data_IF_913999457881
#
_entry.id   IF_913999457881
#
_cell.length_a   1.000
_cell.length_b   1.000
_cell.length_c   1.000
_cell.angle_alpha   90.00
_cell.angle_beta   90.00
_cell.angle_gamma   90.00
#
_symmetry.space_group_name_H-M   'P 1'
#
loop_
_entity.id
_entity.type
_entity.pdbx_description
1 polymer ?
#
# COMPACT_ATOMS: atom_id res chain seq x y z
N UNK A 1 -24.19 -1.78 -8.24
CA UNK A 1 -23.82 -3.46 -8.37
C UNK A 1 -22.47 -3.83 -7.59
N UNK A 2 -22.15 -4.75 -7.07
CA UNK A 2 -20.83 -5.14 -6.66
C UNK A 2 -19.98 -5.86 -7.34
N UNK A 3 -18.71 -5.52 -8.27
CA UNK A 3 -18.51 -5.99 -9.39
C UNK A 3 -17.04 -7.00 -9.23
N UNK A 4 -16.63 -6.90 -7.70
CA UNK A 4 -16.20 -8.16 -6.82
C UNK A 4 -16.76 -8.33 -5.95
N UNK A 5 -16.61 -9.83 -5.11
CA UNK A 5 -16.86 -10.47 -3.87
C UNK A 5 -16.29 -9.33 -2.74
N UNK A 6 -16.81 -9.79 -1.36
CA UNK A 6 -16.15 -9.18 -0.55
C UNK A 6 -15.23 -9.06 0.27
N UNK A 7 -14.32 -7.91 0.31
CA UNK A 7 -13.26 -8.10 0.18
C UNK A 7 -12.28 -8.37 1.64
N UNK A 8 -12.69 -9.44 2.23
CA UNK A 8 -11.77 -10.11 3.18
C UNK A 8 -10.88 -10.80 2.32
N UNK A 9 -9.30 -10.98 2.76
CA UNK A 9 -8.73 -11.85 2.51
C UNK A 9 -8.16 -13.12 3.42
N UNK A 10 -8.74 -13.37 3.97
CA UNK A 10 -8.94 -14.65 5.22
C UNK A 10 -9.87 -16.12 4.42
N UNK A 11 -9.82 -15.87 3.30
CA UNK A 11 -10.68 -17.14 2.68
C UNK A 11 -9.79 -16.89 1.25
N UNK A 12 -9.93 -18.27 0.73
CA UNK A 12 -8.97 -18.65 -0.53
C UNK A 12 -10.14 -19.67 -1.16
N UNK A 13 -11.28 -20.23 -0.65
CA UNK A 13 -12.40 -21.19 -0.95
C UNK A 13 -13.25 -20.15 -1.97
N UNK A 14 -13.29 -20.88 -3.34
CA UNK A 14 -14.79 -20.50 -4.14
C UNK A 14 -15.99 -21.35 -3.74
N UNK A 15 -16.69 -20.61 -4.43
CA UNK A 15 -18.49 -21.16 -4.34
C UNK A 15 -18.45 -21.80 -5.89
N UNK A 16 -18.92 -23.25 -5.88
CA UNK A 16 -18.79 -24.14 -7.05
C UNK A 16 -19.80 -23.50 -7.95
N UNK A 17 -20.80 -22.52 -8.09
CA UNK A 17 -21.74 -21.93 -9.04
C UNK A 17 -20.39 -21.10 -10.03
N UNK A 18 -19.16 -21.03 -9.11
CA UNK A 18 -18.07 -19.30 -9.46
C UNK A 18 -17.30 -20.77 -10.22
N UNK A 19 -16.71 -21.89 -9.79
CA UNK A 19 -15.73 -22.57 -10.53
C UNK A 19 -16.41 -23.19 -11.83
N UNK A 20 -17.96 -23.44 -11.76
CA UNK A 20 -18.71 -24.06 -12.83
C UNK A 20 -18.04 -23.00 -13.95
N UNK A 21 -18.77 -21.34 -13.89
CA UNK A 21 -18.94 -20.49 -14.63
C UNK A 21 -17.10 -20.09 -15.22
N UNK A 22 -16.49 -20.04 -14.34
CA UNK A 22 -14.63 -19.94 -14.67
C UNK A 22 -14.67 -20.91 -15.68
N UNK A 23 -14.56 -22.37 -15.26
CA UNK A 23 -14.38 -23.40 -15.93
C UNK A 23 -14.90 -23.43 -17.67
N UNK A 24 -16.58 -22.97 -17.71
CA UNK A 24 -16.69 -22.79 -18.57
C UNK A 24 -16.38 -21.43 -19.64
N UNK A 25 -16.04 -20.51 -18.88
CA UNK A 25 -15.06 -19.37 -19.55
C UNK A 25 -14.29 -19.80 -19.88
N UNK A 26 -13.29 -21.02 -19.41
CA UNK A 26 -11.59 -21.30 -19.80
C UNK A 26 -11.93 -22.16 -21.13
N UNK A 27 -12.76 -22.97 -21.16
CA UNK A 27 -12.91 -24.10 -21.92
C UNK A 27 -13.35 -22.85 -23.29
N UNK A 28 -14.20 -22.24 -23.62
CA UNK A 28 -14.97 -21.16 -24.43
C UNK A 28 -13.90 -20.19 -24.89
N UNK A 29 -12.84 -19.71 -24.58
CA UNK A 29 -11.83 -18.71 -24.50
C UNK A 29 -10.96 -18.90 -24.88
N UNK A 30 -10.18 -20.17 -24.47
CA UNK A 30 -8.88 -20.41 -23.88
C UNK A 30 -9.00 -21.94 -24.70
N UNK A 31 -9.35 -22.75 -24.65
CA UNK A 31 -9.76 -23.94 -24.75
C UNK A 31 -9.76 -25.39 -23.76
N UNK A 32 -10.22 -26.22 -24.61
CA UNK A 32 -10.08 -27.17 -23.25
C UNK A 32 -9.00 -27.82 -22.86
N UNK A 33 -7.92 -28.12 -23.23
CA UNK A 33 -6.62 -27.93 -22.52
C UNK A 33 -6.42 -26.78 -21.40
N UNK A 34 -6.19 -26.14 -21.53
CA UNK A 34 -6.08 -25.36 -20.71
C UNK A 34 -6.84 -25.19 -19.37
N UNK A 35 -8.24 -25.99 -19.49
CA UNK A 35 -9.06 -26.21 -17.87
C UNK A 35 -9.16 -27.83 -18.08
N UNK A 36 -8.35 -28.05 -16.16
CA UNK A 36 -7.77 -29.52 -16.22
C UNK A 36 -9.27 -30.30 -16.04
N UNK A 37 -9.20 -31.85 -15.91
CA UNK A 37 -9.54 -32.15 -15.91
C UNK A 37 -10.86 -32.63 -14.39
N UNK A 38 -9.70 -32.05 -13.37
CA UNK A 38 -10.64 -31.84 -12.53
C UNK A 38 -10.77 -30.65 -11.60
N UNK A 39 -11.90 -29.83 -10.74
CA UNK A 39 -11.64 -28.75 -9.92
C UNK A 39 -10.42 -28.29 -9.33
N UNK A 40 -10.11 -26.98 -9.44
CA UNK A 40 -8.94 -26.84 -8.46
C UNK A 40 -9.32 -26.17 -7.08
N UNK A 41 -9.43 -27.26 -6.10
CA UNK A 41 -10.09 -26.80 -4.81
C UNK A 41 -8.57 -25.81 -3.66
N UNK A 42 -8.34 -24.93 -3.20
CA UNK A 42 -7.92 -24.45 -2.25
C UNK A 42 -8.36 -24.58 -0.44
N UNK A 43 -7.53 -25.41 -0.03
CA UNK A 43 -7.59 -25.28 1.36
C UNK A 43 -7.70 -23.92 2.34
N UNK A 44 -8.67 -23.96 2.85
CA UNK A 44 -8.13 -22.20 3.62
C UNK A 44 -7.64 -22.97 4.64
N UNK A 45 -7.08 -21.50 5.57
CA UNK A 45 -5.69 -21.45 6.75
C UNK A 45 -7.30 -22.16 7.77
N UNK A 46 -6.74 -22.64 9.25
CA UNK A 46 -7.36 -23.02 10.07
C UNK A 46 -8.34 -22.08 10.84
N UNK A 47 -7.82 -20.50 10.54
CA UNK A 47 -8.31 -19.73 11.28
C UNK A 47 -9.13 -18.63 10.50
N UNK A 48 -9.43 -19.06 9.58
CA UNK A 48 -10.39 -18.53 8.52
C UNK A 48 -12.34 -18.37 9.02
N UNK A 49 -12.46 -17.90 8.99
CA UNK A 49 -14.55 -17.67 9.35
C UNK A 49 -15.16 -18.39 8.13
N UNK A 50 -15.89 -19.92 8.05
CA UNK A 50 -15.94 -20.49 7.00
C UNK A 50 -17.20 -19.97 6.19
N UNK A 51 -17.74 -19.23 6.76
CA UNK A 51 -18.46 -17.87 5.71
C UNK A 51 -17.82 -17.12 4.86
N UNK A 52 -16.63 -16.74 4.66
CA UNK A 52 -16.05 -16.08 3.64
C UNK A 52 -15.66 -16.82 2.57
N UNK A 53 -15.64 -16.24 1.56
CA UNK A 53 -15.64 -16.64 0.16
C UNK A 53 -14.25 -15.64 -0.37
N UNK A 54 -13.24 -16.57 -1.18
CA UNK A 54 -12.35 -15.83 -2.07
C UNK A 54 -12.69 -14.12 -2.41
N UNK A 55 -11.84 -13.37 -2.65
CA UNK A 55 -12.11 -12.20 -3.59
C UNK A 55 -12.07 -12.50 -5.02
N UNK A 56 -13.08 -12.23 -5.84
CA UNK A 56 -13.19 -12.78 -7.12
C UNK A 56 -14.45 -11.76 -7.53
N UNK A 57 -14.28 -11.75 -9.02
CA UNK A 57 -15.59 -10.90 -10.13
C UNK A 57 -16.67 -11.67 -9.40
N UNK A 58 -17.84 -10.64 -9.32
CA UNK A 58 -19.09 -11.39 -9.28
C UNK A 58 -19.82 -12.29 -10.57
N UNK A 59 -19.04 -12.15 -11.95
CA UNK A 59 -19.47 -13.00 -12.88
C UNK A 59 -17.80 -12.85 -13.67
N UNK A 60 -17.40 -13.69 -13.94
CA UNK A 60 -16.07 -13.84 -15.27
C UNK A 60 -16.49 -13.19 -16.49
N UNK A 61 -17.67 -13.00 -16.97
CA UNK A 61 -18.09 -12.94 -18.19
C UNK A 61 -17.66 -11.46 -18.57
N UNK A 62 -17.41 -10.17 -17.25
CA UNK A 62 -17.50 -9.30 -17.01
C UNK A 62 -15.86 -9.41 -17.21
N UNK A 63 -15.69 -9.35 -18.45
CA UNK A 63 -14.18 -9.11 -18.77
C UNK A 63 -13.45 -7.84 -18.18
N UNK A 64 -11.88 -7.63 -18.05
CA UNK A 64 -11.21 -6.17 -17.93
C UNK A 64 -11.14 -5.21 -19.09
N UNK A 65 -11.59 -5.71 -20.15
CA UNK A 65 -11.66 -5.04 -21.37
C UNK A 65 -13.09 -4.36 -21.44
N UNK A 66 -14.40 -4.99 -21.34
CA UNK A 66 -15.26 -4.23 -21.04
C UNK A 66 -15.31 -3.69 -19.71
N UNK A 67 -14.72 -4.16 -18.97
CA UNK A 67 -15.10 -3.20 -17.74
C UNK A 67 -14.12 -1.65 -17.97
N UNK A 68 -13.38 -1.47 -18.62
CA UNK A 68 -12.22 -0.13 -19.02
C UNK A 68 -13.48 1.19 -18.93
N UNK A 69 -14.66 1.47 -20.05
CA UNK A 69 -15.24 2.34 -19.69
C UNK A 69 -16.11 2.97 -18.58
N UNK A 70 -16.26 1.91 -17.54
CA UNK A 70 -16.37 1.79 -16.18
C UNK A 70 -16.21 1.85 -15.09
N UNK A 71 -14.62 1.81 -15.08
CA UNK A 71 -13.74 2.35 -13.86
C UNK A 71 -12.77 2.96 -14.57
N UNK A 72 -12.48 3.51 -13.16
CA UNK A 72 -10.71 4.32 -13.12
C UNK A 72 -9.95 3.64 -14.06
N UNK A 73 -8.56 3.94 -13.83
CA UNK A 73 -7.26 3.08 -13.97
C UNK A 73 -6.73 2.73 -13.25
N UNK A 74 -7.01 3.07 -11.91
CA UNK A 74 -6.35 2.22 -10.73
C UNK A 74 -7.23 1.56 -10.29
N UNK A 75 -8.91 1.42 -10.59
CA UNK A 75 -9.88 0.34 -10.24
C UNK A 75 -9.45 -0.48 -11.12
N UNK A 76 -9.65 -0.56 -12.65
CA UNK A 76 -9.61 -1.45 -13.80
C UNK A 76 -7.77 -2.56 -13.59
N UNK A 77 -7.15 -1.30 -13.17
CA UNK A 77 -5.64 -2.36 -12.38
C UNK A 77 -6.07 -3.49 -11.59
N UNK A 78 -6.81 -3.04 -10.64
CA UNK A 78 -7.26 -3.86 -8.97
C UNK A 78 -8.15 -4.97 -9.81
N UNK A 79 -8.85 -4.42 -10.54
CA UNK A 79 -10.14 -5.41 -11.44
C UNK A 79 -9.64 -6.62 -11.88
N UNK A 80 -8.73 -5.93 -13.10
CA UNK A 80 -7.78 -6.97 -14.19
C UNK A 80 -6.68 -7.88 -12.91
N UNK A 81 -5.83 -7.39 -12.04
CA UNK A 81 -5.08 -8.47 -11.20
C UNK A 81 -5.97 -9.44 -10.29
N UNK A 82 -7.46 -9.33 -10.07
CA UNK A 82 -8.57 -9.72 -9.04
C UNK A 82 -8.70 -10.72 -10.33
N UNK A 83 -9.29 -10.61 -11.67
CA UNK A 83 -9.86 -11.69 -12.71
C UNK A 83 -8.89 -12.26 -13.07
N UNK A 84 -7.74 -12.33 -13.28
CA UNK A 84 -6.79 -12.78 -13.71
C UNK A 84 -6.21 -13.54 -13.00
N UNK A 85 -6.16 -13.56 -11.76
CA UNK A 85 -5.78 -14.37 -10.69
C UNK A 85 -7.08 -15.36 -10.56
N UNK A 86 -8.07 -15.28 -10.76
CA UNK A 86 -9.00 -16.02 -10.02
C UNK A 86 -9.07 -17.18 -11.69
N UNK A 87 -9.50 -16.70 -12.73
CA UNK A 87 -9.26 -17.65 -13.61
C UNK A 87 -8.16 -18.55 -13.87
N UNK A 88 -6.96 -17.87 -14.20
CA UNK A 88 -5.95 -18.88 -13.87
C UNK A 88 -6.01 -19.33 -12.47
N UNK A 89 -6.40 -19.37 -11.71
CA UNK A 89 -6.36 -20.36 -10.35
C UNK A 89 -7.22 -21.73 -10.84
N UNK A 90 -8.31 -22.01 -12.07
CA UNK A 90 -9.25 -22.67 -12.22
C UNK A 90 -8.75 -23.37 -13.73
N UNK A 91 -7.37 -22.58 -14.29
CA UNK A 91 -6.40 -23.41 -15.51
C UNK A 91 -5.24 -24.43 -14.93
N UNK A 92 -4.71 -25.08 -16.34
CA UNK A 92 -3.78 -25.75 -16.13
C UNK A 92 -2.93 -25.59 -15.98
N UNK A 93 -1.87 -26.17 -14.97
CA UNK A 93 -0.55 -26.06 -14.61
C UNK A 93 0.16 -25.70 -16.17
N UNK A 94 1.27 -24.62 -16.17
CA UNK A 94 2.42 -24.50 -16.75
C UNK A 94 3.23 -25.68 -17.10
N UNK A 95 3.30 -26.12 -18.16
CA UNK A 95 4.16 -27.46 -18.67
C UNK A 95 5.56 -26.85 -19.19
N UNK A 96 7.09 -27.21 -18.62
CA UNK A 96 8.43 -26.80 -18.56
C UNK A 96 8.86 -28.23 -19.08
N UNK A 97 9.82 -28.15 -20.36
CA UNK A 97 10.72 -28.66 -20.80
C UNK A 97 12.21 -28.40 -20.13
N UNK A 98 12.68 -29.84 -18.90
CA UNK A 98 13.79 -28.93 -18.27
C UNK A 98 15.01 -29.81 -19.03
N UNK A 99 15.66 -29.42 -19.54
CA UNK A 99 17.34 -30.05 -19.61
C UNK A 99 18.23 -29.87 -18.82
N UNK A 100 18.72 -31.03 -18.26
CA UNK A 100 20.12 -30.80 -17.37
C UNK A 100 21.37 -31.66 -18.05
N UNK A 101 22.25 -31.07 -18.25
CA UNK A 101 23.79 -31.56 -18.95
C UNK A 101 24.70 -31.53 -17.55
N UNK A 102 25.14 -33.12 -17.24
CA UNK A 102 25.67 -32.86 -16.50
C UNK A 102 27.43 -33.56 -16.98
N UNK A 103 28.42 -32.84 -16.83
CA UNK A 103 29.52 -33.04 -17.25
C UNK A 103 31.01 -32.97 -16.66
N UNK A 104 31.49 -34.19 -16.78
CA UNK A 104 32.33 -34.41 -16.19
C UNK A 104 34.19 -34.07 -16.28
N UNK A 105 34.77 -33.88 -16.19
CA UNK A 105 35.77 -32.56 -16.10
C UNK A 105 36.87 -33.73 -15.08
N UNK A 106 37.69 -34.34 -15.48
CA UNK A 106 38.54 -34.78 -14.30
C UNK A 106 37.86 -35.63 -13.34
N UNK A 107 38.53 -34.46 -11.82
CA UNK A 107 38.06 -35.16 -10.90
C UNK A 107 36.63 -34.36 -10.56
N UNK A 108 36.48 -33.55 -11.57
CA UNK A 108 35.02 -32.52 -11.11
C UNK A 108 33.93 -32.69 -11.95
N UNK A 109 32.62 -32.19 -11.66
CA UNK A 109 31.51 -32.66 -12.15
C UNK A 109 30.84 -31.25 -12.44
N UNK A 110 30.66 -30.68 -13.57
CA UNK A 110 29.94 -29.20 -13.68
C UNK A 110 28.77 -29.82 -14.00
N UNK A 111 27.41 -28.95 -13.77
CA UNK A 111 26.48 -29.06 -14.31
C UNK A 111 25.51 -27.64 -14.67
N UNK A 112 25.04 -28.24 -15.79
CA UNK A 112 24.32 -27.29 -16.41
C UNK A 112 22.54 -27.04 -16.92
N UNK A 113 21.44 -26.34 -16.50
CA UNK A 113 20.19 -26.61 -16.40
C UNK A 113 19.29 -25.59 -17.16
N UNK A 114 18.64 -25.83 -18.19
CA UNK A 114 17.68 -25.34 -18.22
C UNK A 114 16.32 -25.15 -18.37
N UNK A 115 15.50 -24.66 -18.48
CA UNK A 115 14.02 -24.82 -18.94
C UNK A 115 13.42 -23.95 -20.25
N UNK A 116 12.61 -24.84 -20.83
CA UNK A 116 11.70 -23.88 -22.05
C UNK A 116 10.57 -24.04 -21.96
N UNK A 117 9.68 -23.18 -22.04
CA UNK A 117 8.11 -23.57 -21.86
C UNK A 117 7.70 -24.39 -22.82
N UNK A 118 6.73 -25.26 -22.77
CA UNK A 118 6.43 -26.21 -23.12
C UNK A 118 4.81 -26.25 -23.22
N UNK A 119 4.46 -25.53 -22.20
CA UNK A 119 2.94 -25.24 -22.37
C UNK A 119 2.70 -24.36 -21.42
N UNK A 120 1.94 -23.26 -21.76
CA UNK A 120 1.70 -21.92 -21.15
C UNK A 120 0.74 -22.20 -20.04
N UNK A 121 -0.18 -23.30 -19.94
CA UNK A 121 -1.08 -23.23 -19.01
C UNK A 121 -1.56 -21.58 -18.61
N UNK A 122 -1.92 -21.52 -17.31
CA UNK A 122 -2.10 -20.20 -16.45
C UNK A 122 -1.57 -18.81 -16.83
N UNK A 123 -0.28 -19.14 -17.10
CA UNK A 123 0.79 -18.07 -17.50
C UNK A 123 0.27 -17.59 -18.79
N UNK A 124 -0.50 -17.89 -19.09
CA UNK A 124 -1.59 -16.79 -20.61
C UNK A 124 -1.89 -15.89 -19.75
N UNK A 125 -2.48 -16.01 -18.47
CA UNK A 125 -2.96 -14.79 -17.62
C UNK A 125 -2.13 -14.08 -16.83
N UNK A 126 -0.95 -14.91 -16.51
CA UNK A 126 0.20 -14.30 -15.27
C UNK A 126 1.70 -13.82 -15.80
N UNK A 127 1.70 -14.34 -17.19
CA UNK A 127 3.25 -13.78 -17.93
C UNK A 127 3.81 -12.25 -18.08
N UNK A 128 2.58 -11.49 -17.83
CA UNK A 128 2.98 -10.05 -17.63
C UNK A 128 3.11 -9.38 -16.41
N UNK A 129 3.51 -10.10 -15.33
CA UNK A 129 3.64 -10.25 -13.79
C UNK A 129 4.65 -10.72 -13.90
N UNK A 130 5.33 -11.74 -14.26
CA UNK A 130 6.49 -12.38 -13.94
C UNK A 130 7.80 -11.99 -14.84
N UNK A 131 8.19 -11.24 -15.08
CA UNK A 131 9.45 -10.64 -15.68
C UNK A 131 10.67 -11.55 -15.55
N UNK A 132 10.37 -12.56 -14.52
CA UNK A 132 11.98 -12.96 -14.46
C UNK A 132 12.20 -14.48 -14.48
N UNK A 133 11.22 -15.23 -15.41
CA UNK A 133 11.60 -16.40 -15.48
C UNK A 133 11.58 -16.21 -17.23
N UNK A 134 12.85 -15.68 -17.93
CA UNK A 134 13.58 -16.36 -19.22
C UNK A 134 14.03 -17.48 -19.26
N UNK A 135 13.39 -18.19 -20.73
CA UNK A 135 13.93 -19.29 -20.72
C UNK A 135 15.41 -18.95 -20.96
N UNK A 136 16.02 -20.47 -20.00
CA UNK A 136 17.09 -20.07 -20.07
C UNK A 136 17.09 -21.64 -20.95
N UNK A 137 17.74 -21.66 -22.69
CA UNK A 137 18.03 -22.45 -23.08
C UNK A 137 19.31 -23.42 -23.27
N UNK A 138 19.18 -25.14 -23.17
CA UNK A 138 20.57 -25.17 -22.78
C UNK A 138 20.70 -26.36 -24.26
N UNK A 139 21.08 -26.00 -24.96
CA UNK A 139 21.48 -27.05 -26.37
C UNK A 139 21.54 -28.57 -25.68
N UNK A 140 20.80 -29.03 -26.88
CA UNK A 140 20.64 -30.20 -26.66
C UNK A 140 21.72 -31.14 -27.23
N UNK A 141 23.17 -31.93 -26.34
CA UNK A 141 24.26 -32.83 -26.23
C UNK A 141 23.57 -34.03 -25.96
N UNK A 142 24.24 -34.93 -26.77
CA UNK A 142 24.16 -36.27 -27.52
C UNK A 142 24.82 -36.84 -26.04
N UNK A 143 24.56 -37.77 -24.81
CA UNK A 143 25.39 -38.83 -23.54
C UNK A 143 26.60 -39.16 -24.30
N UNK A 144 27.88 -38.89 -23.50
CA UNK A 144 29.08 -39.19 -24.19
C UNK A 144 29.62 -38.51 -25.00
N UNK A 145 29.06 -37.68 -25.10
CA UNK A 145 29.45 -36.27 -26.52
C UNK A 145 31.10 -35.38 -25.45
N UNK A 146 32.05 -35.34 -26.40
CA UNK A 146 33.21 -34.54 -25.95
C UNK A 146 32.99 -33.10 -26.15
N UNK A 147 33.21 -32.38 -25.10
CA UNK A 147 33.13 -30.59 -25.10
C UNK A 147 34.40 -30.20 -24.80
N UNK A 148 34.74 -28.84 -25.57
CA UNK A 148 35.85 -28.34 -25.15
C UNK A 148 35.69 -27.18 -24.64
N UNK A 149 36.37 -26.90 -24.17
CA UNK A 149 36.72 -25.81 -22.80
C UNK A 149 36.60 -24.87 -23.38
N UNK A 150 35.86 -23.82 -23.35
CA UNK A 150 35.64 -22.60 -24.51
C UNK A 150 36.83 -21.45 -23.44
N UNK A 151 35.92 -21.62 -22.30
CA UNK A 151 36.95 -20.12 -21.48
C UNK A 151 36.48 -20.39 -20.17
N UNK A 152 37.62 -20.57 -19.32
CA UNK A 152 37.20 -20.63 -17.71
C UNK A 152 37.17 -19.17 -17.50
N UNK A 153 35.83 -18.80 -17.11
CA UNK A 153 35.56 -16.90 -15.79
C UNK A 153 36.50 -17.22 -14.71
N UNK A 154 37.22 -16.16 -14.54
CA UNK A 154 37.69 -16.20 -12.81
C UNK A 154 36.71 -16.23 -12.28
N UNK A 155 37.11 -16.76 -11.22
CA UNK A 155 36.33 -16.76 -10.19
C UNK A 155 35.71 -15.12 -9.01
N UNK A 156 34.40 -14.70 -9.07
CA UNK A 156 34.18 -13.89 -8.63
C UNK A 156 33.64 -14.11 -7.12
N UNK A 157 34.30 -13.07 -6.16
CA UNK A 157 33.85 -13.51 -4.68
C UNK A 157 32.46 -12.79 -4.44
N UNK A 158 30.87 -13.60 -4.11
CA UNK A 158 29.76 -13.18 -3.73
C UNK A 158 29.97 -13.35 -2.31
N UNK A 159 28.87 -12.32 -1.67
CA UNK A 159 28.79 -12.21 -0.75
C UNK A 159 26.90 -12.33 -0.29
N UNK A 160 26.85 -13.05 1.27
CA UNK A 160 25.47 -13.30 1.32
C UNK A 160 24.75 -11.76 1.83
N UNK A 161 23.64 -11.96 1.37
CA UNK A 161 23.16 -10.40 1.51
C UNK A 161 22.34 -10.67 2.67
N UNK A 162 22.00 -9.42 3.43
CA UNK A 162 21.27 -9.52 4.53
C UNK A 162 19.39 -9.38 3.99
N UNK A 163 19.08 -10.15 5.44
CA UNK A 163 17.53 -10.27 4.99
C UNK A 163 17.16 -8.37 3.90
N UNK A 164 15.76 -8.92 3.33
CA UNK A 164 15.80 -7.20 2.59
C UNK A 164 14.48 -6.56 3.57
N UNK A 165 14.66 -4.97 3.53
CA UNK A 165 13.39 -4.81 4.40
C UNK A 165 12.16 -4.45 3.53
N UNK A 166 11.47 -4.51 4.70
CA UNK A 166 10.11 -5.38 4.41
C UNK A 166 9.41 -4.22 3.39
N UNK A 167 8.51 -4.59 2.90
CA UNK A 167 7.71 -3.94 2.29
C UNK A 167 6.16 -3.66 2.79
N UNK A 168 5.25 -3.22 2.21
CA UNK A 168 4.18 -2.71 2.78
C UNK A 168 3.56 -4.55 2.69
N UNK A 169 3.40 -5.11 1.32
CA UNK A 169 3.02 -6.03 1.48
C UNK A 169 3.87 -7.24 1.98
N UNK A 170 5.16 -7.84 2.13
CA UNK A 170 6.13 -8.29 2.86
C UNK A 170 5.77 -8.18 4.79
N UNK A 171 5.83 -7.33 5.26
CA UNK A 171 4.96 -6.89 6.45
C UNK A 171 3.59 -7.42 6.84
N UNK A 172 2.55 -6.99 5.80
CA UNK A 172 1.24 -7.57 5.66
C UNK A 172 1.87 -9.53 5.96
N UNK A 173 2.34 -9.61 4.69
CA UNK A 173 2.59 -11.23 5.14
C UNK A 173 3.21 -11.76 6.54
N UNK A 174 3.99 -11.12 7.02
CA UNK A 174 4.31 -11.50 7.89
C UNK A 174 3.28 -11.38 8.93
N UNK A 175 2.39 -10.13 9.49
CA UNK A 175 1.67 -10.05 10.47
C UNK A 175 0.76 -11.06 9.90
N UNK A 176 0.31 -11.42 9.12
CA UNK A 176 -0.48 -12.37 8.58
C UNK A 176 -0.14 -14.12 9.45
N UNK A 177 1.00 -14.28 9.20
CA UNK A 177 1.75 -15.48 9.22
C UNK A 177 1.84 -15.71 10.62
N UNK A 178 2.06 -14.15 11.69
CA UNK A 178 2.28 -14.53 13.30
C UNK A 178 0.70 -14.33 13.45
N UNK A 179 -0.16 -14.12 12.60
CA UNK A 179 -1.40 -14.16 13.63
C UNK A 179 -1.87 -12.89 14.50
N UNK A 180 -1.07 -11.55 13.70
CA UNK A 180 -1.56 -10.72 14.22
C UNK A 180 -2.02 -9.74 13.18
N UNK A 181 -3.52 -9.19 14.30
CA UNK A 181 -3.91 -8.46 13.51
C UNK A 181 -5.14 -9.12 12.51
N UNK A 182 -6.34 -8.54 11.95
CA UNK A 182 -6.91 -9.65 10.78
C UNK A 182 -7.12 -8.20 9.41
N UNK A 183 -7.55 -9.11 8.56
CA UNK A 183 -7.67 -7.85 7.19
C UNK A 183 -7.74 -6.48 7.26
N UNK A 184 -8.89 -6.57 8.18
CA UNK A 184 -9.70 -4.92 8.48
C UNK A 184 -8.42 -3.97 9.48
N UNK A 185 -7.38 -4.39 9.77
CA UNK A 185 -6.51 -3.94 10.48
C UNK A 185 -5.27 -3.63 9.80
N UNK A 186 -4.95 -4.11 9.23
CA UNK A 186 -3.67 -4.66 8.37
C UNK A 186 -3.21 -3.33 7.54
N UNK A 187 -3.88 -2.66 6.76
CA UNK A 187 -3.89 -1.30 5.99
C UNK A 187 -3.81 0.22 6.98
N UNK A 188 -5.02 -0.21 8.27
CA UNK A 188 -5.05 0.91 8.68
C UNK A 188 -3.38 1.12 9.84
N UNK A 189 -2.96 -0.43 9.70
CA UNK A 189 -1.58 -0.44 10.83
C UNK A 189 -0.19 0.30 10.38
N UNK A 190 -0.17 0.32 9.00
CA UNK A 190 0.90 0.52 7.91
C UNK A 190 0.30 2.35 7.96
N UNK A 191 -0.60 2.25 7.99
CA UNK A 191 -1.10 3.90 7.72
C UNK A 191 -0.68 4.82 8.81
N UNK A 192 -1.02 3.98 9.67
CA UNK A 192 -0.88 4.53 11.41
C UNK A 192 0.74 4.62 11.37
N UNK A 193 1.66 3.76 11.47
CA UNK A 193 3.43 3.46 11.13
C UNK A 193 3.76 4.65 10.39
N UNK A 194 3.23 5.12 8.82
CA UNK A 194 3.80 6.64 8.14
C UNK A 194 3.22 7.32 8.88
N UNK A 195 2.07 7.58 9.26
CA UNK A 195 1.45 9.07 9.61
C UNK A 195 1.97 9.62 11.27
N UNK A 196 2.30 8.68 11.81
CA UNK A 196 3.12 9.24 13.05
C UNK A 196 4.43 9.12 12.88
N UNK A 197 4.98 8.57 11.91
CA UNK A 197 6.68 9.04 11.33
C UNK A 197 7.81 7.89 11.98
N UNK A 198 7.04 7.21 12.44
CA UNK A 198 7.58 5.52 13.26
C UNK A 198 8.43 4.97 11.61
N UNK A 199 7.32 5.39 11.08
CA UNK A 199 8.54 4.59 9.64
C UNK A 199 7.96 5.40 8.37
N UNK A 200 9.37 6.10 7.34
CA UNK A 200 9.04 6.02 6.35
C UNK A 200 9.37 4.93 4.77
N UNK A 201 9.04 5.29 4.15
CA UNK A 201 9.15 5.03 2.45
C UNK A 201 9.99 5.13 1.61
N UNK A 202 10.93 4.76 1.43
CA UNK A 202 11.48 4.79 0.40
C UNK A 202 11.13 3.69 -0.99
N UNK A 203 11.09 4.38 -1.81
CA UNK A 203 10.82 3.65 -2.94
C UNK A 203 9.55 2.66 -2.48
N UNK A 204 9.58 1.35 -2.45
CA UNK A 204 9.06 0.53 -1.84
C UNK A 204 9.40 0.06 -0.17
N UNK A 205 10.54 0.09 0.29
CA UNK A 205 11.07 -0.33 1.22
C UNK A 205 9.84 0.99 2.70
N UNK A 206 10.11 -0.07 3.45
CA UNK A 206 9.55 0.49 4.51
C UNK A 206 11.33 0.43 5.81
N UNK A 207 11.35 2.35 5.71
CA UNK A 207 12.61 2.15 7.08
C UNK A 207 11.93 2.47 8.10
N UNK A 208 12.82 2.26 9.24
CA UNK A 208 12.52 2.51 10.61
C UNK A 208 12.77 4.00 11.02
N UNK A 209 12.48 5.23 11.52
CA UNK A 209 12.69 5.87 11.94
C UNK A 209 13.67 5.77 13.69
N UNK A 210 14.39 7.20 13.66
CA UNK A 210 14.96 7.38 14.79
C UNK A 210 13.65 7.05 16.66
N UNK A 211 12.62 7.80 15.88
CA UNK A 211 11.28 8.21 16.66
C UNK A 211 10.77 6.61 16.69
N UNK A 212 11.04 5.79 15.85
CA UNK A 212 10.39 4.49 15.49
C UNK A 212 10.98 4.08 16.51
N UNK A 213 12.35 4.13 16.19
CA UNK A 213 13.28 2.85 17.42
C UNK A 213 13.06 3.68 18.55
N UNK A 214 13.02 4.76 18.92
CA UNK A 214 12.85 4.88 20.52
C UNK A 214 11.50 4.60 21.10
N UNK A 215 10.57 5.33 20.27
CA UNK A 215 9.61 4.28 20.49
C UNK A 215 9.18 3.15 21.07
N UNK A 216 9.51 2.38 20.06
CA UNK A 216 9.96 0.44 20.48
C UNK A 216 10.50 0.02 22.19
N UNK A 217 11.81 0.86 21.90
CA UNK A 217 12.84 0.63 23.35
C UNK A 217 11.88 1.31 24.27
N UNK A 218 11.22 2.18 24.64
CA UNK A 218 10.86 2.64 25.56
C UNK A 218 9.44 1.42 25.99
N UNK A 219 8.69 1.47 24.62
CA UNK A 219 7.39 0.81 25.20
C UNK A 219 7.72 -1.12 25.52
N UNK A 220 8.78 -1.89 24.82
CA UNK A 220 9.97 -2.60 25.57
C UNK A 220 10.08 -2.59 26.30
N UNK A 221 10.50 -1.57 27.21
CA UNK A 221 10.81 -1.66 28.72
C UNK A 221 10.32 -1.55 29.78
N UNK A 222 8.87 -0.77 29.97
CA UNK A 222 7.88 -0.49 29.97
C UNK A 222 6.84 -1.46 30.50
N UNK A 223 6.31 -1.88 28.81
CA UNK A 223 5.48 -2.75 28.38
C UNK A 223 5.78 -4.21 28.21
N UNK A 224 6.48 -4.96 28.94
CA UNK A 224 6.84 -6.06 28.60
C UNK A 224 6.01 -7.04 28.31
N UNK A 225 4.88 -7.34 28.92
CA UNK A 225 3.52 -7.95 28.71
C UNK A 225 3.25 -7.78 27.49
N UNK A 226 2.95 -6.47 27.04
CA UNK A 226 1.90 -5.68 25.84
C UNK A 226 2.93 -5.99 24.59
N UNK A 227 3.83 -5.58 24.78
CA UNK A 227 4.92 -5.39 23.44
C UNK A 227 5.94 -6.53 23.18
N UNK A 228 4.91 -7.71 22.73
CA UNK A 228 5.45 -8.73 22.20
C UNK A 228 4.34 -9.48 21.00
N UNK A 229 4.61 -10.33 20.09
CA UNK A 229 4.23 -10.76 18.71
C UNK A 229 3.08 -11.73 19.40
N UNK A 230 3.50 -12.43 20.97
CA UNK A 230 2.53 -13.23 20.96
C UNK A 230 1.20 -12.98 21.85
N UNK A 231 1.77 -12.03 22.32
CA UNK A 231 0.31 -11.29 23.22
C UNK A 231 -0.79 -10.97 22.00
N UNK A 232 -0.10 -10.20 21.12
CA UNK A 232 -1.10 -9.51 20.39
C UNK A 232 -1.54 -10.98 19.90
N UNK A 233 -0.91 -11.72 18.92
CA UNK A 233 -1.64 -12.76 18.31
C UNK A 233 -2.94 -14.01 19.17
N UNK A 234 -2.55 -14.12 20.92
CA UNK A 234 -3.14 -14.51 22.16
C UNK A 234 -4.48 -13.65 21.88
N UNK A 235 -4.46 -12.53 21.58
CA UNK A 235 -5.39 -11.73 22.06
C UNK A 235 -6.60 -11.69 20.91
N UNK A 236 -5.79 -11.52 19.45
CA UNK A 236 -6.99 -11.68 18.87
C UNK A 236 -7.30 -13.17 18.53
N UNK A 237 -6.97 -14.80 19.72
CA UNK A 237 -7.33 -15.42 19.26
C UNK A 237 -8.23 -15.42 20.77
N UNK A 238 -8.17 -14.97 21.44
CA UNK A 238 -9.49 -14.34 22.44
C UNK A 238 -10.85 -13.86 22.33
N UNK A 239 -10.87 -13.23 20.79
CA UNK A 239 -11.33 -12.45 20.31
C UNK A 239 -12.19 -13.50 19.70
N UNK A 240 -11.86 -14.16 18.89
CA UNK A 240 -12.05 -14.70 18.01
C UNK A 240 -13.02 -16.12 18.78
N UNK A 241 -12.33 -16.51 19.98
CA UNK A 241 -13.42 -17.23 21.04
C UNK A 241 -14.57 -16.54 21.74
N UNK A 242 -14.33 -15.13 21.53
CA UNK A 242 -15.58 -14.65 22.45
C UNK A 242 -16.37 -14.47 21.04
N UNK A 243 -16.55 -14.84 20.11
CA UNK A 243 -17.40 -14.83 18.59
C UNK A 243 -18.18 -16.03 18.89
N UNK A 244 -17.32 -16.85 19.17
CA UNK A 244 -17.46 -18.31 18.89
C UNK A 244 -18.42 -18.95 20.28
N UNK A 245 -18.84 -17.90 21.64
CA UNK A 245 -19.31 -18.29 22.76
C UNK A 245 -17.79 -18.65 23.54
N UNK A 246 -16.77 -19.21 23.61
CA UNK A 246 -16.45 -19.81 24.15
C UNK A 246 -16.10 -19.07 26.05
N UNK A 247 -15.93 -17.47 25.49
CA UNK A 247 -15.06 -16.78 26.31
C UNK A 247 -16.11 -15.64 26.69
N UNK A 248 -16.61 -14.79 27.28
CA UNK A 248 -16.93 -13.59 27.82
C UNK A 248 -16.55 -11.92 27.68
N UNK A 249 -16.68 -11.25 26.81
CA UNK A 249 -15.90 -10.16 26.65
C UNK A 249 -15.84 -9.78 28.09
N UNK A 250 -16.62 -9.55 29.10
CA UNK A 250 -15.46 -8.86 30.69
C UNK A 250 -14.57 -10.07 30.85
N UNK A 251 -14.93 -11.43 30.90
CA UNK A 251 -13.76 -12.31 31.42
C UNK A 251 -12.27 -11.60 30.89
N UNK A 252 -12.49 -11.34 29.39
CA UNK A 252 -11.08 -11.41 28.56
C UNK A 252 -10.59 -9.19 28.76
N UNK A 253 -11.77 -8.66 28.99
CA UNK A 253 -11.03 -7.79 29.60
C UNK A 253 -10.36 -7.43 30.34
N UNK A 254 -11.21 -7.76 31.37
CA UNK A 254 -11.01 -7.86 32.91
C UNK A 254 -9.28 -8.77 33.20
N UNK A 255 -8.93 -9.97 32.24
CA UNK A 255 -7.77 -10.78 32.38
C UNK A 255 -6.90 -9.60 32.03
N UNK A 256 -6.96 -8.41 30.98
CA UNK A 256 -5.98 -7.63 30.22
C UNK A 256 -5.75 -6.71 31.26
N UNK A 257 -7.36 -5.98 31.65
CA UNK A 257 -6.84 -4.86 32.02
C UNK A 257 -6.15 -4.43 33.29
N UNK A 258 -6.31 -5.33 34.32
CA UNK A 258 -5.98 -5.29 35.49
C UNK A 258 -4.14 -5.14 35.44
N UNK A 259 -3.37 -6.35 34.54
CA UNK A 259 -2.10 -6.19 34.44
C UNK A 259 -1.71 -4.46 33.72
N UNK A 260 -2.09 -4.91 32.57
CA UNK A 260 -1.82 -3.15 31.80
C UNK A 260 -2.11 -1.93 32.46
N UNK A 261 -3.20 -2.02 33.44
CA UNK A 261 -3.05 -0.69 34.61
C UNK A 261 -2.32 -0.41 34.81
N UNK A 262 -1.59 -1.79 35.98
CA UNK A 262 -0.68 -1.49 36.81
C UNK A 262 1.24 -1.06 36.29
N UNK A 263 1.02 -1.25 34.46
CA UNK A 263 2.01 -1.00 34.21
C UNK A 263 2.11 0.81 33.72
N UNK A 264 0.90 0.30 33.22
CA UNK A 264 0.73 1.86 32.58
C UNK A 264 1.11 2.85 34.03
N UNK A 265 0.22 2.69 35.29
CA UNK A 265 0.26 3.37 36.24
C UNK A 265 1.91 3.77 36.62
N UNK A 266 2.71 2.28 36.46
CA UNK A 266 4.30 2.17 36.74
C UNK A 266 5.13 3.40 35.86
N UNK A 267 4.66 2.98 34.55
CA UNK A 267 5.13 3.96 33.23
C UNK A 267 5.00 5.30 33.64
N UNK A 268 4.11 5.90 33.84
CA UNK A 268 3.31 6.96 33.84
C UNK A 268 4.43 8.11 35.16
N UNK A 269 4.89 7.21 35.80
CA UNK A 269 6.07 7.69 37.01
C UNK A 269 7.32 7.82 36.74
N UNK A 270 7.34 6.62 35.88
CA UNK A 270 8.99 5.60 35.56
C UNK A 270 9.86 6.40 34.58
N UNK A 271 8.82 6.49 33.25
CA UNK A 271 9.12 7.03 32.06
C UNK A 271 9.89 8.66 31.98
N UNK A 272 11.29 8.72 31.90
CA UNK A 272 11.75 9.84 32.13
C UNK A 272 11.17 10.47 30.40
N UNK A 273 11.06 11.70 30.91
CA UNK A 273 10.80 12.71 29.35
C UNK A 273 12.15 12.76 28.62
N UNK A 274 12.09 12.16 27.27
CA UNK A 274 12.85 12.01 26.47
C UNK A 274 12.87 13.31 25.64
N UNK A 275 13.81 14.04 25.23
CA UNK A 275 14.06 15.10 24.78
C UNK A 275 14.49 14.79 23.36
N UNK A 276 13.68 14.69 22.57
CA UNK A 276 14.69 14.53 20.63
C UNK A 276 15.17 16.01 20.57
N UNK A 277 16.57 15.25 20.40
CA UNK A 277 17.74 16.34 19.53
C UNK A 277 17.18 17.09 18.52
N UNK A 278 16.53 18.29 19.02
CA UNK A 278 16.31 18.98 17.89
C UNK A 278 17.65 19.18 16.85
N UNK A 279 17.46 19.05 15.64
CA UNK A 279 18.50 19.82 14.31
C UNK A 279 18.95 20.95 14.30
N UNK A 280 19.69 21.85 15.09
CA UNK A 280 19.65 22.90 15.00
C UNK A 280 20.04 23.61 13.58
N UNK A 281 19.11 24.90 13.45
CA UNK A 281 20.16 25.13 12.01
C UNK A 281 20.59 26.47 12.08
N UNK A 282 21.38 26.97 10.92
CA UNK A 282 22.09 28.18 11.01
C UNK A 282 21.03 29.30 10.99
N UNK A 283 20.15 29.51 10.77
CA UNK A 283 19.19 30.62 10.45
C UNK A 283 18.88 30.97 11.81
N UNK A 284 18.92 31.91 12.16
CA UNK A 284 18.41 33.12 13.80
C UNK A 284 17.22 33.44 13.64
N UNK A 285 16.53 33.22 14.67
CA UNK A 285 15.18 33.68 14.86
C UNK A 285 15.42 35.43 14.77
N UNK A 286 14.56 35.61 14.07
CA UNK A 286 14.28 37.38 13.73
C UNK A 286 12.87 37.87 14.72
N UNK A 287 12.52 37.32 15.69
CA UNK A 287 11.59 37.66 16.62
C UNK A 287 11.93 37.26 17.95
N UNK A 288 13.10 36.80 18.29
CA UNK A 288 13.68 36.75 19.55
C UNK A 288 14.66 37.66 19.84
N UNK A 289 15.78 38.20 18.86
CA UNK A 289 16.52 39.60 18.97
C UNK A 289 17.86 38.85 19.80
N UNK A 290 18.31 37.78 20.41
CA UNK A 290 19.23 37.30 21.51
C UNK A 290 19.97 36.26 20.49
N UNK A 291 19.91 36.04 18.92
CA UNK A 291 20.49 35.46 18.55
C UNK A 291 20.58 33.87 18.46
N UNK A 292 18.86 33.52 19.23
CA UNK A 292 18.55 32.04 19.05
C UNK A 292 18.46 31.33 17.57
N UNK A 293 19.09 30.56 17.50
CA UNK A 293 19.17 29.43 16.85
C UNK A 293 17.63 28.56 16.39
N UNK A 294 17.17 29.10 15.15
CA UNK A 294 15.86 27.78 14.70
C UNK A 294 16.10 26.48 14.79
N UNK A 295 15.16 25.53 15.07
CA UNK A 295 15.54 24.51 15.03
C UNK A 295 14.46 23.73 14.00
N UNK A 296 14.73 22.82 13.44
CA UNK A 296 14.12 21.88 12.10
C UNK A 296 13.16 21.01 13.20
N UNK A 297 12.04 21.21 12.43
CA UNK A 297 10.83 20.57 13.11
C UNK A 297 9.70 19.75 12.24
N UNK A 298 9.18 19.06 12.65
CA UNK A 298 8.28 18.05 11.31
C UNK A 298 6.73 18.36 11.75
N UNK A 299 6.49 19.19 10.37
CA UNK A 299 4.94 19.40 10.99
C UNK A 299 3.99 18.72 9.65
N UNK A 300 2.67 18.76 9.94
CA UNK A 300 1.80 18.37 8.69
C UNK A 300 2.15 18.27 7.50
N UNK A 301 3.13 19.40 7.33
CA UNK A 301 3.06 19.67 5.52
C UNK A 301 5.03 19.31 4.75
N UNK A 302 5.72 18.95 6.26
CA UNK A 302 6.95 18.96 5.92
C UNK A 302 7.80 19.39 6.79
N UNK A 303 9.48 19.65 6.88
CA UNK A 303 9.93 20.18 7.59
C UNK A 303 9.93 21.63 7.87
N UNK A 304 9.93 22.20 8.57
CA UNK A 304 9.93 23.90 9.00
C UNK A 304 11.02 24.04 9.92
N UNK A 305 11.44 25.33 9.95
CA UNK A 305 12.55 25.82 11.17
C UNK A 305 11.47 26.29 12.11
N UNK A 306 11.83 26.34 13.48
CA UNK A 306 10.90 26.88 14.52
C UNK A 306 11.51 27.27 15.42
N UNK A 307 11.56 28.65 16.02
CA UNK A 307 12.03 28.95 17.20
C UNK A 307 11.86 28.00 18.67
N UNK A 308 12.69 27.62 18.75
CA UNK A 308 12.90 26.67 20.46
C UNK A 308 12.22 27.62 21.52
N UNK A 309 12.40 28.98 21.78
CA UNK A 309 11.60 29.29 22.82
C UNK A 309 10.11 29.58 22.73
N UNK A 310 9.60 28.47 22.28
CA UNK A 310 8.10 27.79 22.28
C UNK A 310 7.55 27.68 23.77
N UNK A 311 6.87 28.13 24.27
CA UNK A 311 5.40 28.96 23.75
C UNK A 311 5.60 30.04 23.48
N UNK A 312 6.60 30.46 24.27
CA UNK A 312 6.91 32.33 24.56
C UNK A 312 7.00 32.94 23.16
N UNK A 313 7.89 32.06 22.08
CA UNK A 313 8.39 32.62 20.91
C UNK A 313 7.70 31.47 19.96
N UNK A 314 6.34 32.34 19.21
CA UNK A 314 5.41 31.15 18.25
C UNK A 314 6.54 31.51 17.05
N UNK A 315 7.74 31.66 16.17
CA UNK A 315 8.04 32.35 15.09
C UNK A 315 8.32 30.94 14.55
N UNK A 316 7.86 30.86 13.20
CA UNK A 316 7.95 29.61 12.22
C UNK A 316 8.58 30.34 10.88
N UNK A 317 9.22 29.26 10.25
CA UNK A 317 9.67 29.99 8.81
C UNK A 317 9.76 28.68 7.84
N UNK A 318 9.91 28.16 6.52
CA UNK A 318 9.86 27.24 5.35
C UNK A 318 11.16 27.32 5.59
N UNK A 319 11.59 25.91 5.43
CA UNK A 319 12.91 25.71 4.91
C UNK A 319 12.97 25.92 3.35
N UNK A 320 14.11 26.65 3.03
CA UNK A 320 14.19 27.25 1.38
C UNK A 320 15.15 26.63 0.87
N UNK A 321 15.14 25.71 0.12
CA UNK A 321 16.08 24.79 -0.87
C UNK A 321 15.78 24.89 -2.27
N UNK A 322 16.75 26.20 -2.22
CA UNK A 322 17.23 27.47 -3.61
C UNK A 322 18.15 26.55 -4.76
N UNK A 323 17.42 26.09 -5.71
CA UNK A 323 18.02 24.91 -7.19
C UNK A 323 18.83 25.67 -7.21
N UNK A 324 19.93 26.99 -7.56
CA UNK A 324 20.65 27.41 -7.74
C UNK A 324 20.13 27.98 -9.86
N UNK A 325 18.69 28.76 -9.49
CA UNK A 325 18.17 28.71 -10.98
C UNK A 325 17.74 29.72 -10.72
N UNK A 326 17.96 30.80 -11.15
CA UNK A 326 17.90 32.32 -11.24
C UNK A 326 16.18 32.54 -12.16
N UNK A 327 15.41 33.05 -11.61
CA UNK A 327 14.09 33.79 -12.11
C UNK A 327 14.17 34.37 -13.10
N UNK A 328 13.35 33.63 -14.50
CA UNK A 328 13.22 35.13 -15.42
C UNK A 328 12.60 36.03 -15.93
N UNK A 329 11.45 35.95 -14.75
CA UNK A 329 10.99 37.32 -14.24
C UNK A 329 11.34 38.37 -13.49
N UNK A 330 11.95 38.05 -12.44
CA UNK A 330 12.68 38.95 -11.67
C UNK A 330 14.03 39.12 -11.18
N UNK A 331 14.78 37.57 -11.61
CA UNK A 331 16.09 37.48 -11.22
C UNK A 331 16.74 36.82 -9.81
N UNK A 332 15.39 36.94 -8.45
CA UNK A 332 15.28 36.42 -7.71
C UNK A 332 15.77 34.78 -7.60
N UNK A 333 16.33 33.83 -7.13
CA UNK A 333 16.18 32.89 -6.45
C UNK A 333 15.17 31.71 -6.94
N UNK A 334 14.80 30.50 -7.81
CA UNK A 334 14.00 29.61 -7.52
C UNK A 334 13.70 28.01 -6.88
N UNK A 335 12.95 28.16 -5.70
CA UNK A 335 12.86 27.28 -4.89
C UNK A 335 11.93 26.27 -4.99
N UNK A 336 12.74 25.10 -4.73
CA UNK A 336 11.73 23.67 -4.78
C UNK A 336 10.73 24.25 -3.37
N UNK A 337 9.42 23.83 -3.95
CA UNK A 337 8.33 23.59 -3.04
C UNK A 337 7.70 22.64 -2.75
N UNK A 338 6.57 22.16 -2.06
CA UNK A 338 5.27 20.97 -2.07
C UNK A 338 4.00 21.49 -2.28
N UNK A 339 3.16 21.18 -3.27
CA UNK A 339 1.97 21.44 -2.88
C UNK A 339 1.47 20.97 -1.66
N UNK A 340 -0.30 21.19 -1.51
CA UNK A 340 -0.90 20.97 -0.69
C UNK A 340 -1.10 18.89 -1.02
N UNK A 341 -1.11 18.61 -2.04
CA UNK A 341 -1.02 17.27 -2.42
C UNK A 341 0.39 16.67 -2.07
N UNK A 342 1.50 17.53 -1.97
CA UNK A 342 2.82 16.29 -1.37
C UNK A 342 3.62 16.61 -2.72
N UNK A 343 2.92 17.17 -4.12
CA UNK A 343 3.83 17.24 -5.10
C UNK A 343 4.77 18.23 -5.42
N UNK A 344 6.11 17.86 -5.66
CA UNK A 344 7.21 19.05 -5.89
C UNK A 344 6.67 20.20 -7.41
N UNK A 345 6.96 21.72 -6.82
CA UNK A 345 6.70 22.36 -7.77
C UNK A 345 7.79 23.47 -7.38
N UNK A 346 8.34 24.16 -8.62
CA UNK A 346 9.11 25.37 -8.20
C UNK A 346 8.70 26.56 -8.28
N UNK A 347 8.85 27.76 -7.68
CA UNK A 347 8.74 28.95 -7.26
C UNK A 347 9.89 30.34 -7.10
N UNK A 348 8.73 31.36 -7.42
CA UNK A 348 9.71 32.07 -7.27
C UNK A 348 10.60 32.84 -5.84
N UNK A 349 11.42 32.72 -5.23
CA UNK A 349 11.46 32.89 -3.93
C UNK A 349 10.61 34.36 -3.42
N UNK A 350 10.71 35.33 -3.97
CA UNK A 350 9.57 36.37 -3.83
C UNK A 350 8.44 36.44 -4.20
N UNK A 351 7.41 35.40 -3.88
CA UNK A 351 6.58 34.95 -3.97
C UNK A 351 5.77 35.51 -2.53
N UNK A 352 4.67 36.48 -2.74
CA UNK A 352 3.50 36.69 -3.46
C UNK A 352 4.42 38.20 -4.96
N UNK A 353 5.27 38.78 -4.84
CA UNK A 353 5.70 40.06 -5.53
C UNK A 353 6.37 39.29 -7.01
N UNK A 354 6.30 38.29 -7.22
CA UNK A 354 6.43 37.48 -8.31
C UNK A 354 5.48 36.36 -8.66
N UNK A 355 5.02 36.12 -9.05
CA UNK A 355 3.99 34.68 -9.31
C UNK A 355 4.73 33.66 -10.11
N UNK A 356 5.68 33.85 -10.45
CA UNK A 356 6.52 32.57 -11.65
C UNK A 356 6.55 31.24 -10.84
N UNK A 357 6.26 29.82 -11.28
CA UNK A 357 5.75 28.68 -11.14
C UNK A 357 6.03 27.94 -12.04
N UNK A 358 6.38 26.70 -11.55
CA UNK A 358 6.37 25.96 -12.89
C UNK A 358 6.55 24.27 -12.30
N UNK A 359 5.58 23.25 -12.62
CA UNK A 359 6.08 21.96 -11.90
C UNK A 359 7.38 21.24 -12.47
N UNK A 360 7.93 21.71 -13.54
CA UNK A 360 8.69 21.04 -14.26
C UNK A 360 10.34 21.41 -13.60
N UNK A 361 11.06 20.80 -13.52
CA UNK A 361 12.35 21.34 -12.46
C UNK A 361 13.32 22.58 -13.29
N UNK A 362 13.42 23.68 -13.36
CA UNK A 362 14.11 24.54 -14.25
C UNK A 362 15.62 24.24 -14.01
N UNK A 363 16.68 24.38 -14.94
CA UNK A 363 17.64 24.20 -15.40
C UNK A 363 18.51 25.47 -15.84
N UNK A 364 20.07 25.43 -15.24
CA UNK A 364 20.36 26.64 -15.53
C UNK A 364 21.36 26.52 -16.57
N UNK A 365 20.34 26.49 -17.94
CA UNK A 365 20.72 26.13 -19.34
C UNK A 365 19.54 26.93 -20.04
N UNK A 366 20.81 27.54 -21.07
CA UNK A 366 20.11 28.41 -22.07
C UNK A 366 18.74 27.43 -23.45
N UNK A 367 17.82 28.01 -23.79
CA UNK A 367 17.29 26.97 -25.07
C UNK A 367 18.17 27.74 -26.59
N UNK A 368 18.65 27.14 -27.26
CA UNK A 368 19.54 27.34 -27.87
C UNK A 368 18.69 27.94 -29.18
N UNK A 369 17.65 27.70 -29.14
CA UNK A 369 16.66 28.93 -30.31
C UNK A 369 16.17 30.27 -30.02
N UNK A 370 15.81 30.23 -28.69
CA UNK A 370 14.72 31.43 -28.11
C UNK A 370 15.49 31.83 -26.98
N UNK A 371 17.06 31.23 -26.36
CA UNK A 371 17.42 31.93 -25.25
C UNK A 371 16.54 31.73 -23.97
N UNK A 372 15.01 31.69 -23.68
CA UNK A 372 14.63 30.93 -22.64
C UNK A 372 15.29 30.19 -21.87
N UNK A 373 15.09 29.53 -20.79
CA UNK A 373 15.08 28.40 -19.80
C UNK A 373 14.96 27.24 -19.63
N UNK A 374 15.47 26.26 -20.29
CA UNK A 374 15.28 24.85 -19.97
C UNK A 374 14.48 24.06 -18.71
N UNK A 375 14.10 23.57 -19.28
CA UNK A 375 13.07 22.82 -17.67
C UNK A 375 13.60 20.84 -18.23
N UNK A 376 13.69 20.40 -16.89
CA UNK A 376 13.71 18.97 -16.99
C UNK A 376 12.13 18.37 -16.66
N UNK A 377 11.26 17.90 -17.38
CA UNK A 377 10.09 17.06 -17.43
C UNK A 377 10.61 15.61 -16.88
N UNK A 378 9.98 15.01 -15.66
CA UNK A 378 9.97 13.59 -15.93
C UNK A 378 8.97 12.63 -16.07
N UNK A 379 9.03 12.11 -17.36
CA UNK A 379 8.02 11.23 -17.62
C UNK A 379 7.23 10.19 -16.48
N UNK A 380 6.71 9.24 -16.71
CA UNK A 380 5.31 8.28 -16.28
C UNK A 380 6.84 6.97 -16.17
N UNK A 381 7.56 6.68 -17.21
CA UNK A 381 8.13 6.04 -16.88
C UNK A 381 9.89 6.26 -16.11
N UNK A 382 9.70 7.15 -15.68
CA UNK A 382 10.86 7.77 -14.87
C UNK A 382 12.07 8.33 -15.83
N UNK A 383 12.22 8.38 -16.99
CA UNK A 383 12.99 8.99 -18.17
C UNK A 383 12.60 10.35 -18.00
N UNK A 384 13.95 10.99 -17.83
CA UNK A 384 13.88 12.72 -18.38
C UNK A 384 14.26 13.13 -19.85
N UNK A 385 13.41 14.73 -19.54
CA UNK A 385 13.56 15.20 -21.21
C UNK A 385 13.52 16.46 -20.64
N UNK A 386 14.55 17.20 -21.71
CA UNK A 386 14.75 18.67 -21.48
C UNK A 386 13.47 19.23 -22.54
N UNK A 387 12.74 20.74 -21.97
CA UNK A 387 11.72 21.21 -22.71
C UNK A 387 12.63 22.42 -22.99
N UNK A 388 12.06 23.73 -23.43
CA UNK A 388 12.17 25.12 -23.65
C UNK A 388 10.62 25.37 -22.69
N UNK A 389 11.05 26.72 -21.85
CA UNK A 389 9.68 27.28 -20.99
C UNK A 389 9.58 27.65 -21.52
N UNK A 390 9.42 28.13 -22.78
CA UNK A 390 8.63 29.13 -23.62
C UNK A 390 7.72 28.34 -24.74
N UNK A 391 6.56 28.10 -24.50
CA UNK A 391 5.55 27.81 -24.60
C UNK A 391 5.70 27.86 -26.35
N UNK A 392 5.62 28.64 -27.14
CA UNK A 392 5.99 29.11 -28.49
C UNK A 392 7.35 28.79 -29.63
N UNK A 393 8.02 28.24 -28.48
CA UNK A 393 9.57 27.27 -29.12
C UNK A 393 9.17 26.43 -29.66
N UNK A 394 9.73 25.66 -30.87
CA UNK A 394 9.73 24.56 -31.42
C UNK A 394 10.47 23.60 -30.63
N UNK A 395 11.16 24.02 -29.46
CA UNK A 395 11.41 22.85 -28.55
C UNK A 395 10.62 22.78 -26.97
N UNK A 396 9.78 23.38 -27.22
CA UNK A 396 8.57 23.26 -26.54
C UNK A 396 7.88 22.30 -26.00
N UNK A 397 7.44 21.76 -24.45
CA UNK A 397 6.91 20.65 -24.59
C UNK A 397 5.50 20.31 -25.61
N UNK A 398 5.34 19.37 -26.01
CA UNK A 398 3.76 18.98 -26.75
C UNK A 398 2.55 19.11 -25.71
N UNK A 399 2.20 20.12 -26.11
CA UNK A 399 0.85 19.90 -25.41
C UNK A 399 0.08 19.25 -25.87
N UNK A 400 0.21 17.50 -25.47
CA UNK A 400 -1.24 16.82 -25.97
C UNK A 400 -2.51 17.25 -24.98
N UNK A 401 -3.47 17.90 -25.83
CA UNK A 401 -5.02 18.13 -25.62
C UNK A 401 -5.47 17.59 -24.76
N UNK A 402 -5.48 17.33 -23.81
CA UNK A 402 -6.68 16.33 -23.15
C UNK A 402 -7.70 16.48 -23.49
N UNK A 403 -8.63 15.31 -23.88
CA UNK A 403 -9.86 16.01 -24.87
C UNK A 403 -11.19 16.34 -23.72
N UNK A 404 -10.99 17.01 -22.80
CA UNK A 404 -11.90 17.72 -21.97
C UNK A 404 -11.56 18.92 -21.80
N UNK A 405 -11.88 19.81 -22.22
CA UNK A 405 -11.89 21.29 -22.50
C UNK A 405 -12.13 22.00 -24.09
N UNK A 406 -13.09 20.95 -24.63
CA UNK A 406 -13.80 21.95 -25.50
C UNK A 406 -14.89 21.82 -25.27
N UNK A 407 -15.48 23.34 -24.72
CA UNK A 407 -16.47 24.11 -24.63
C UNK A 407 -16.60 25.36 -23.45
N UNK A 408 -15.73 26.46 -24.10
CA UNK A 408 -16.10 27.99 -23.96
C UNK A 408 -15.13 29.20 -24.52
N UNK A 409 -15.61 29.21 -25.44
CA UNK A 409 -14.92 30.78 -26.15
C UNK A 409 -15.76 30.88 -27.13
N UNK A 410 -16.61 31.59 -26.63
CA UNK A 410 -17.26 32.45 -27.58
C UNK A 410 -17.64 33.72 -27.07
N UNK A 411 -17.09 35.20 -27.18
CA UNK A 411 -17.38 36.47 -27.11
C UNK A 411 -17.84 37.10 -26.03
N UNK A 412 -16.59 37.91 -26.42
CA UNK A 412 -16.50 39.44 -25.50
C UNK A 412 -16.45 40.32 -27.07
N UNK A 413 -17.87 41.02 -26.61
CA UNK A 413 -17.98 42.62 -27.41
C UNK A 413 -18.58 43.58 -25.86
N UNK A 414 -17.17 44.44 -26.55
CA UNK A 414 -17.64 45.88 -25.78
C UNK A 414 -19.11 45.83 -25.35
N UNK A 415 -18.94 47.09 -24.07
CA UNK A 415 -19.32 48.50 -24.10
C UNK A 415 -18.99 48.68 -23.13
N UNK A 416 -18.77 49.87 -22.60
CA UNK A 416 -18.29 50.62 -21.86
C UNK A 416 -19.31 51.47 -20.92
N UNK A 417 -19.21 52.16 -19.58
CA UNK A 417 -19.35 53.08 -19.11
C UNK A 417 -20.99 53.26 -18.27
N UNK A 418 -20.67 53.09 -16.31
CA UNK A 418 -21.23 54.30 -15.92
C UNK A 418 -21.21 53.49 -14.18
N UNK A 419 -20.32 54.71 -13.71
CA UNK A 419 -20.60 54.90 -12.06
C UNK A 419 -22.10 54.88 -11.61
N UNK A 420 -22.08 54.39 -10.12
CA UNK A 420 -22.76 55.03 -8.92
C UNK A 420 -22.49 54.29 -7.98
N UNK A 421 -21.84 54.24 -6.70
CA UNK A 421 -22.15 54.39 -5.52
C UNK A 421 -23.30 54.48 -4.93
N UNK A 422 -23.00 53.62 -3.66
CA UNK A 422 -23.74 54.10 -2.11
C UNK A 422 -23.95 52.64 -1.74
N UNK A 423 -23.79 52.03 -0.50
CA UNK A 423 -23.74 52.42 0.72
C UNK A 423 -24.62 52.03 1.66
N UNK A 424 -24.11 51.48 2.73
CA UNK A 424 -24.68 51.03 4.18
C UNK A 424 -26.11 50.43 4.37
N UNK A 425 -25.94 49.48 5.07
CA UNK A 425 -26.32 49.21 6.25
C UNK A 425 -27.24 47.83 7.05
N UNK A 426 -26.27 46.90 7.71
CA UNK A 426 -27.08 46.51 9.03
C UNK A 426 -28.24 46.13 9.22
N UNK A 427 -28.49 45.06 9.56
CA UNK A 427 -28.76 44.32 11.05
C UNK A 427 -29.38 43.05 11.41
N UNK A 428 -28.94 42.73 12.43
CA UNK A 428 -28.71 41.32 13.28
C UNK A 428 -30.93 41.43 13.40
N UNK A 429 -30.90 40.35 13.74
CA UNK A 429 -31.76 39.47 14.77
C UNK A 429 -32.54 38.31 14.50
N UNK A 430 -32.02 36.96 15.11
CA UNK A 430 -32.57 36.76 16.59
C UNK A 430 -33.80 36.27 16.37
N UNK A 431 -34.51 34.77 16.53
CA UNK A 431 -35.35 34.36 17.58
C UNK A 431 -35.72 33.30 16.78
N UNK A 432 -35.42 31.93 17.96
CA UNK A 432 -36.51 31.34 18.82
C UNK A 432 -37.63 30.65 18.83
N UNK A 433 -37.70 28.89 19.29
CA UNK A 433 -38.32 28.92 19.60
C UNK A 433 -39.87 27.62 18.80
N UNK A 434 -40.60 26.79 18.84
CA UNK A 434 -40.59 25.81 19.99
C UNK A 434 -41.05 24.85 19.13
N UNK A 435 -40.84 23.71 20.40
CA UNK A 435 -41.54 22.56 20.80
C UNK A 435 -43.14 22.25 19.44
N UNK A 436 -43.23 20.86 19.47
CA UNK A 436 -44.12 20.53 20.26
C UNK A 436 -44.40 18.75 20.12
N UNK A 437 -44.51 18.08 20.86
CA UNK A 437 -44.54 16.36 21.01
C UNK A 437 -45.99 16.28 20.91
N UNK A 438 -46.31 14.85 20.41
CA UNK A 438 -47.23 14.06 20.26
C UNK A 438 -47.12 12.61 19.96
N UNK A 439 -46.62 11.54 21.02
CA UNK A 439 -47.69 10.62 21.86
C UNK A 439 -48.49 10.84 20.82
N UNK A 440 -48.94 9.04 21.06
CA UNK A 440 -49.64 7.85 21.62
C UNK A 440 -49.66 6.42 20.01
N UNK A 441 -49.68 5.34 20.43
CA UNK A 441 -50.12 4.35 21.58
C UNK A 441 -49.95 3.14 21.03
N UNK A 442 -49.78 2.29 21.67
CA UNK A 442 -49.67 0.60 21.75
C UNK A 442 -50.68 -0.35 20.73
N UNK A 443 -50.36 -0.94 20.73
CA UNK A 443 -50.89 -2.45 20.73
C UNK A 443 -50.27 -3.55 20.91
N UNK A 444 -50.29 -4.53 21.77
CA UNK A 444 -49.54 -6.06 21.79
C UNK A 444 -50.49 -6.97 21.59
N UNK A 445 -50.43 -8.21 20.80
CA UNK A 445 -50.75 -9.09 21.11
C UNK A 445 -49.76 -10.44 21.29
N UNK A 446 -50.43 -11.00 22.06
CA UNK A 446 -49.56 -12.69 22.39
C UNK A 446 -50.40 -13.87 21.97
N UNK A 447 -50.24 -14.76 21.28
CA UNK A 447 -50.14 -16.02 22.00
C UNK A 447 -49.77 -17.00 21.07
N UNK A 448 -48.94 -18.07 20.88
CA UNK A 448 -49.12 -19.00 22.20
C UNK A 448 -48.10 -20.69 22.36
N UNK A 449 -47.28 -20.55 22.72
CA UNK A 449 -46.61 -21.70 22.67
C UNK A 449 -47.13 -23.43 22.55
N UNK A 450 -46.59 -24.30 21.37
CA UNK A 450 -46.62 -25.90 22.29
C UNK A 450 -45.38 -26.42 21.83
N UNK A 451 -44.99 -27.51 23.64
CA UNK A 451 -43.87 -28.33 23.37
C UNK A 451 -44.84 -29.63 22.80
N UNK A 452 -44.05 -30.30 22.71
CA UNK A 452 -43.46 -31.40 22.55
C UNK A 452 -42.11 -32.13 22.27
N UNK A 453 -41.29 -32.76 23.03
CA UNK A 453 -41.18 -33.77 23.85
C UNK A 453 -41.04 -35.01 23.58
N UNK A 454 -39.29 -35.41 23.65
CA UNK A 454 -38.88 -37.04 23.73
C UNK A 454 -38.66 -38.06 22.65
N UNK A 455 -37.66 -38.60 23.44
CA UNK A 455 -36.95 -39.74 23.59
C UNK A 455 -35.46 -40.05 23.15
N UNK A 456 -34.32 -39.80 23.86
CA UNK A 456 -33.70 -41.54 24.62
C UNK A 456 -33.95 -42.75 23.47
N UNK A 457 -32.49 -43.15 23.23
CA UNK A 457 -31.86 -43.89 23.87
C UNK A 457 -30.38 -44.45 23.35
N UNK A 458 -29.13 -44.11 24.28
CA UNK A 458 -28.75 -45.10 24.66
C UNK A 458 -27.76 -46.39 24.02
N UNK A 459 -26.69 -46.80 23.45
CA UNK A 459 -25.86 -47.83 24.02
C UNK A 459 -24.51 -47.60 22.96
N UNK A 460 -23.45 -47.64 23.32
CA UNK A 460 -22.37 -47.76 24.62
C UNK A 460 -21.68 -49.33 23.47
N UNK A 461 -20.39 -49.36 23.88
CA UNK A 461 -19.38 -50.26 23.78
C UNK A 461 -18.84 -50.65 22.65
N UNK A 462 -17.37 -50.82 22.32
CA UNK A 462 -15.85 -51.68 23.43
C UNK A 462 -15.07 -51.06 22.73
N UNK A 463 -13.75 -50.48 23.10
CA UNK A 463 -12.23 -51.30 23.32
C UNK A 463 -12.11 -52.13 22.24
N UNK A 464 -10.81 -51.54 21.93
CA UNK A 464 -9.44 -52.80 21.45
C UNK A 464 -8.36 -51.52 21.50
N UNK A 465 -7.38 -51.58 22.53
CA UNK A 465 -5.82 -51.24 22.50
C UNK A 465 -5.34 -51.75 21.83
N UNK A 466 -4.16 -51.55 20.88
CA UNK A 466 -3.03 -52.28 20.73
C UNK A 466 -1.55 -51.14 20.46
N UNK A 467 -0.90 -51.47 21.49
CA UNK A 467 0.48 -50.63 21.45
C UNK A 467 1.34 -51.41 20.45
N UNK A 468 2.65 -50.81 19.97
CA UNK A 468 4.08 -51.29 19.69
C UNK A 468 4.95 -50.11 19.25
N UNK A 469 5.72 -49.26 19.54
CA UNK A 469 7.22 -49.53 20.44
C UNK A 469 7.84 -50.42 18.63
N UNK A 470 8.99 -49.27 19.24
CA UNK A 470 10.32 -49.45 18.59
C UNK A 470 10.48 -48.82 17.11
N UNK A 471 11.27 -47.71 17.60
CA UNK A 471 13.27 -47.39 18.11
C UNK A 471 13.62 -47.59 16.62
N UNK A 472 14.79 -46.78 16.75
CA UNK A 472 16.09 -46.78 15.71
C UNK A 472 15.82 -46.73 14.20
N UNK A 473 16.37 -45.49 13.20
CA UNK A 473 17.70 -45.30 13.38
C UNK A 473 17.84 -43.54 12.70
#
# INVERSE_FOLDING_TARGET
>A
VGLITYMRTDSVRLAEVAIAEIRDYIKQNFGSEFCPAKENHYSTKKNAQDAHEAIRPTSVMRTPAEMQEYLTNDQLKLYTLIWNRVVASQMTDAVYDVTTLTIDAADYQLRATGSVLKFPGFLQLHSKYDDKEKDSKVPYVEPGSKLLLYKLMPAEQHFTEPPAHFTEATLIKELEEKGIGRPSTFAPTIVTLLTRGYVVKDAKKLLVTELGIMTVDMLTEYFKGLINIGFTAQMEEKLDEVAEKKHTKDEVLSEFYGPFKKELDHAGVAIPIVEIPLEVSDVPCDKCNDGTMMVIREGRFGKFLACPNFPKCRNTKPILHPIGVKCPKCGADILERKSKTGKVFYGCERYPDCDYTTWDKPLNEECPECKHMMVEHVERNGSKRKFCSNPECSKARPVYASKTAAAKTTEAKTTATKKTTASKKTTAKKTTATKTAAKKTTTAKKTTAKKVATAKKTTATKKTTTTKKGSNE
#
